data_IF_292344524728
#
_entry.id   IF_292344524728
#
_cell.length_a   1.000
_cell.length_b   1.000
_cell.length_c   1.000
_cell.angle_alpha   90.00
_cell.angle_beta   90.00
_cell.angle_gamma   90.00
#
_symmetry.space_group_name_H-M   'P 1'
#
loop_
_entity.id
_entity.type
_entity.pdbx_description
1 polymer ?
#
# COMPACT_ATOMS: atom_id res chain seq x y z
N UNK A 1 -6.42 7.14 11.00
CA UNK A 1 -4.49 7.48 10.66
C UNK A 1 -4.69 7.09 8.83
N UNK A 2 -3.94 7.81 8.26
CA UNK A 2 -3.89 7.40 7.03
C UNK A 2 -2.42 7.38 6.79
N UNK A 3 -1.97 5.88 6.01
CA UNK A 3 -0.79 5.47 5.98
C UNK A 3 -0.13 5.74 4.19
N UNK A 4 0.40 5.75 4.01
CA UNK A 4 1.40 5.61 2.87
C UNK A 4 1.93 3.92 3.14
N UNK A 5 1.22 3.50 1.67
CA UNK A 5 1.59 1.80 1.45
C UNK A 5 2.72 1.62 0.22
N UNK A 6 3.72 2.12 0.00
CA UNK A 6 4.86 1.82 -1.13
C UNK A 6 5.04 0.64 -1.09
N UNK A 7 5.59 -0.15 -2.52
CA UNK A 7 5.78 -1.33 -3.04
C UNK A 7 6.82 -1.44 -3.93
N UNK A 8 7.57 -2.26 -3.95
CA UNK A 8 8.88 -2.67 -5.02
C UNK A 8 8.49 -4.10 -5.66
N UNK A 9 9.07 -4.49 -6.78
CA UNK A 9 9.32 -6.05 -7.04
C UNK A 9 10.09 -5.98 -7.90
N UNK A 10 10.84 -6.91 -8.01
CA UNK A 10 12.08 -7.45 -9.37
C UNK A 10 10.94 -8.00 -10.11
N UNK A 11 11.52 -7.29 -11.75
CA UNK A 11 10.80 -7.81 -12.63
C UNK A 11 10.36 -9.20 -12.66
N UNK A 12 11.45 -10.06 -12.57
CA UNK A 12 10.69 -11.76 -12.49
C UNK A 12 9.62 -12.05 -12.04
N UNK A 13 9.32 -11.25 -10.66
CA UNK A 13 7.97 -11.48 -10.45
C UNK A 13 7.11 -11.11 -10.93
N UNK A 14 6.86 -9.79 -11.99
CA UNK A 14 5.92 -9.14 -12.63
C UNK A 14 4.76 -9.73 -13.47
N UNK A 15 5.00 -11.11 -13.60
CA UNK A 15 3.62 -11.68 -14.64
C UNK A 15 2.97 -12.30 -13.31
N UNK A 16 3.36 -12.75 -11.66
CA UNK A 16 2.56 -13.13 -10.94
C UNK A 16 2.02 -11.88 -10.25
N UNK A 17 2.43 -11.05 -10.08
CA UNK A 17 1.50 -9.85 -9.87
C UNK A 17 0.45 -9.31 -10.58
N UNK A 18 0.92 -9.41 -11.79
CA UNK A 18 -0.44 -9.15 -12.40
C UNK A 18 -1.27 -9.95 -12.36
N UNK A 19 -1.28 -11.05 -12.39
CA UNK A 19 -1.59 -12.00 -12.58
C UNK A 19 -2.83 -12.10 -11.69
N UNK A 20 -1.89 -12.21 -10.11
CA UNK A 20 -3.09 -12.15 -9.06
C UNK A 20 -3.70 -10.66 -8.97
N UNK A 21 -3.10 -9.95 -9.44
CA UNK A 21 -3.76 -8.26 -9.08
C UNK A 21 -5.41 -8.23 -10.03
N UNK A 22 -5.12 -9.09 -11.17
CA UNK A 22 -6.28 -9.51 -12.12
C UNK A 22 -7.26 -9.97 -11.65
N UNK A 23 -6.70 -10.98 -10.90
CA UNK A 23 -7.74 -11.98 -9.94
C UNK A 23 -8.58 -11.72 -8.94
N UNK A 24 -7.60 -10.84 -8.44
CA UNK A 24 -8.29 -10.97 -7.06
C UNK A 24 -8.60 -9.08 -6.54
N UNK A 25 -8.25 -8.03 -7.96
CA UNK A 25 -8.21 -6.72 -7.38
C UNK A 25 -7.65 -6.05 -6.44
N UNK A 26 -6.73 -7.08 -5.71
CA UNK A 26 -5.69 -6.27 -4.46
C UNK A 26 -6.53 -5.18 -3.36
N UNK A 27 -7.82 -5.99 -3.29
CA UNK A 27 -9.20 -5.19 -2.29
C UNK A 27 -8.57 -5.10 -0.91
N UNK A 28 -8.54 -4.21 -0.34
CA UNK A 28 -8.43 -3.80 1.14
C UNK A 28 -9.24 -4.96 2.20
N UNK A 29 -8.29 -5.20 3.37
CA UNK A 29 -9.45 -6.28 4.39
C UNK A 29 -10.02 -5.53 4.88
N UNK A 30 -11.41 -6.05 5.67
CA UNK A 30 -12.13 -4.91 6.47
C UNK A 30 -11.51 -4.08 7.63
N UNK A 31 -11.84 -2.56 7.53
CA UNK A 31 -11.06 -2.12 8.46
C UNK A 31 -10.07 -0.84 7.93
N UNK A 32 -9.88 -1.43 6.53
CA UNK A 32 -8.76 -0.57 5.88
C UNK A 32 -9.61 0.14 4.75
N UNK A 33 -9.45 1.22 4.55
CA UNK A 33 -10.33 1.88 3.37
C UNK A 33 -9.10 2.83 2.17
N UNK A 34 -8.95 1.84 1.29
CA UNK A 34 -8.12 2.68 0.17
C UNK A 34 -9.04 3.77 -0.56
N UNK A 35 -8.00 5.17 0.02
CA UNK A 35 -8.34 6.44 -0.62
C UNK A 35 -7.87 6.43 -2.11
N UNK A 36 -6.50 5.76 -3.02
CA UNK A 36 -6.31 5.91 -4.17
C UNK A 36 -5.04 4.94 -3.98
N UNK A 37 -5.10 4.34 -5.42
CA UNK A 37 -3.96 3.34 -5.66
C UNK A 37 -3.24 3.89 -6.88
N UNK A 38 -1.97 3.69 -7.00
CA UNK A 38 -0.80 4.77 -8.42
C UNK A 38 -0.27 3.59 -8.57
N UNK A 39 0.20 3.27 -9.81
CA UNK A 39 1.23 2.32 -10.38
C UNK A 39 2.00 3.11 -11.15
N UNK A 40 3.74 2.64 -10.94
CA UNK A 40 4.97 3.31 -11.77
C UNK A 40 4.58 3.33 -13.21
N UNK A 41 4.72 4.20 -13.80
CA UNK A 41 4.87 4.24 -15.28
C UNK A 41 6.32 3.78 -15.80
N UNK A 42 6.33 2.34 -16.66
CA UNK A 42 7.75 1.51 -17.01
C UNK A 42 8.76 1.58 -15.62
N UNK A 43 7.96 1.00 -14.71
CA UNK A 43 8.72 0.44 -13.30
C UNK A 43 8.09 -0.70 -12.12
N UNK A 44 8.59 -1.45 -11.60
CA UNK A 44 8.34 -2.01 -11.09
C UNK A 44 7.83 -1.39 -9.62
N UNK A 45 7.05 -0.23 -8.95
CA UNK A 45 7.03 0.33 -8.17
C UNK A 45 5.97 0.94 -8.20
N UNK A 46 5.05 1.21 -6.61
CA UNK A 46 3.89 1.71 -6.75
C UNK A 46 3.61 2.10 -5.41
N UNK A 47 2.41 2.91 -5.44
CA UNK A 47 2.17 3.12 -3.82
C UNK A 47 0.38 3.57 -3.69
N UNK A 48 -0.46 2.95 -2.48
CA UNK A 48 -1.53 3.49 -2.44
C UNK A 48 -1.75 4.28 -0.89
N UNK A 49 -3.15 4.70 -0.77
CA UNK A 49 -2.96 6.35 0.14
C UNK A 49 -4.03 4.67 0.92
N UNK A 50 -4.37 4.92 2.10
CA UNK A 50 -5.19 3.97 2.67
C UNK A 50 -5.33 4.58 4.41
N UNK A 51 -6.27 4.58 4.92
CA UNK A 51 -7.01 4.54 6.09
C UNK A 51 -7.37 3.62 6.74
N UNK A 52 -6.75 3.43 7.91
CA UNK A 52 -7.33 2.49 8.90
C UNK A 52 -6.16 2.83 10.23
N UNK A 53 -7.08 2.21 11.49
CA UNK A 53 -6.04 2.30 12.62
C UNK A 53 -5.62 0.97 13.06
N UNK A 54 -5.72 -0.42 12.65
CA UNK A 54 -5.29 -1.68 13.20
C UNK A 54 -4.11 -2.16 12.00
N UNK A 55 -3.12 -2.05 12.67
CA UNK A 55 -2.01 -2.74 11.95
C UNK A 55 -1.73 -3.64 11.92
N UNK A 56 -2.61 -4.63 12.42
CA UNK A 56 -2.81 -5.94 11.99
C UNK A 56 -3.49 -6.42 10.88
N UNK A 57 -4.35 -5.29 10.00
CA UNK A 57 -5.06 -5.42 9.46
C UNK A 57 -4.42 -4.98 7.78
N UNK A 58 -3.57 -3.89 8.44
CA UNK A 58 -2.38 -3.48 7.64
C UNK A 58 -1.48 -4.56 6.91
N UNK A 59 -0.96 -4.89 8.15
CA UNK A 59 -0.05 -6.87 8.32
C UNK A 59 -0.47 -7.58 7.17
N UNK A 60 -1.93 -7.65 7.28
CA UNK A 60 -2.68 -8.99 6.60
C UNK A 60 -2.46 -8.75 5.19
N UNK A 61 -2.75 -7.53 5.01
CA UNK A 61 -2.86 -7.38 3.40
C UNK A 61 -1.60 -7.07 2.79
N UNK A 62 -0.99 -6.34 3.27
CA UNK A 62 0.52 -7.00 3.04
C UNK A 62 1.11 -8.18 3.10
N UNK A 63 0.94 -9.40 3.99
CA UNK A 63 1.25 -10.65 3.67
C UNK A 63 0.64 -11.12 2.75
N UNK A 64 -0.55 -10.98 2.14
CA UNK A 64 -1.06 -11.70 0.94
C UNK A 64 -0.39 -11.53 0.03
N UNK A 65 0.43 -10.05 -0.03
CA UNK A 65 1.35 -10.02 -1.60
C UNK A 65 3.16 -10.25 -1.41
N UNK A 66 3.80 -9.90 0.22
CA UNK A 66 5.14 -10.22 0.29
C UNK A 66 5.75 -10.94 -0.02
N UNK A 67 5.24 -12.35 -0.49
CA UNK A 67 5.69 -13.66 -0.90
C UNK A 67 6.78 -13.03 -2.75
N UNK A 68 5.72 -12.13 -3.03
CA UNK A 68 6.04 -11.40 -4.89
C UNK A 68 7.10 -10.23 -4.68
N UNK A 69 6.70 -9.45 -3.48
CA UNK A 69 6.95 -7.41 -3.61
C UNK A 69 7.37 -7.12 -1.92
N UNK A 70 8.09 -6.23 -2.25
CA UNK A 70 8.17 -5.63 -0.61
C UNK A 70 7.48 -4.15 -0.46
N UNK A 71 7.35 -4.66 0.64
CA UNK A 71 6.61 -3.23 1.17
C UNK A 71 7.62 -2.35 1.79
N UNK A 72 6.99 -0.78 2.11
CA UNK A 72 7.62 0.54 2.83
C UNK A 72 5.96 0.46 3.66
N UNK A 73 5.32 0.66 4.77
CA UNK A 73 4.17 1.08 5.13
C UNK A 73 4.68 2.00 6.13
N UNK A 74 3.85 2.99 6.28
CA UNK A 74 4.17 4.40 6.89
C UNK A 74 3.37 5.00 7.64
N UNK A 75 2.72 5.53 8.54
CA UNK A 75 1.67 6.64 8.76
C UNK A 75 2.53 7.87 7.98
N UNK A 76 0.91 8.98 7.94
CA UNK A 76 1.59 10.02 7.15
C UNK A 76 0.53 11.39 7.89
N UNK A 77 0.88 12.48 7.99
CA UNK A 77 0.15 13.51 8.78
C UNK A 77 -0.07 15.03 7.46
N UNK A 78 -0.80 15.25 7.14
CA UNK A 78 -1.34 16.18 6.34
C UNK A 78 -0.66 17.46 6.57
N UNK A 79 -1.14 18.86 5.43
CA UNK A 79 -0.08 20.05 6.36
C UNK A 79 -1.17 20.37 6.82
N UNK A 80 -2.59 20.27 7.87
CA UNK A 80 -2.53 20.68 9.03
C UNK A 80 -2.60 20.27 10.15
N UNK A 81 -2.55 19.27 10.18
CA UNK A 81 -2.12 17.90 11.27
C UNK A 81 -0.11 18.30 11.05
N UNK A 82 0.49 18.50 10.69
CA UNK A 82 1.45 18.81 10.64
C UNK A 82 2.04 20.98 11.46
N UNK A 83 1.16 21.44 10.74
CA UNK A 83 0.89 22.70 11.48
C UNK A 83 0.94 22.50 12.89
N UNK A 84 -0.10 21.20 13.67
CA UNK A 84 0.17 21.33 14.87
C UNK A 84 1.84 20.79 15.29
N UNK A 85 2.01 19.76 14.64
CA UNK A 85 3.61 19.45 15.09
C UNK A 85 4.65 20.49 15.31
N UNK A 86 4.12 21.64 14.75
CA UNK A 86 5.49 22.70 14.88
C UNK A 86 4.74 23.69 15.89
N UNK A 87 3.93 23.80 16.37
CA UNK A 87 3.15 24.46 17.30
C UNK A 87 3.66 24.75 18.38
#
# INVERSE_FOLDING_TARGET
MVHVIAWHYNPENRNAILARFKETGGLPPAGVKMIGRWHGVGTNKGFCVAEGNDPIALAKWAQEWSDLMKFDIYPVVNDTEMAQVLS
#
